data_IF_155326606571
#
_entry.id   IF_155326606571
#
_cell.length_a   1.000
_cell.length_b   1.000
_cell.length_c   1.000
_cell.angle_alpha   90.00
_cell.angle_beta   90.00
_cell.angle_gamma   90.00
#
_symmetry.space_group_name_H-M   'P 1'
#
loop_
_entity.id
_entity.type
_entity.pdbx_description
1 polymer ?
#
# COMPACT_ATOMS: atom_id res chain seq x y z
N UNK A 1 -31.44 -25.62 -32.66
CA UNK A 1 -30.24 -25.34 -33.41
C UNK A 1 -29.61 -23.89 -33.20
N UNK A 2 -30.47 -22.65 -32.65
CA UNK A 2 -29.87 -21.25 -31.62
C UNK A 2 -29.39 -22.25 -30.31
N UNK A 3 -30.44 -22.62 -29.77
CA UNK A 3 -29.75 -23.16 -28.36
C UNK A 3 -28.56 -23.82 -28.29
N UNK A 4 -28.10 -24.62 -29.26
CA UNK A 4 -26.64 -25.23 -29.08
C UNK A 4 -25.37 -24.52 -29.69
N UNK A 5 -26.18 -23.67 -30.69
CA UNK A 5 -25.15 -22.39 -31.23
C UNK A 5 -25.26 -21.86 -29.82
N UNK A 6 -26.01 -21.20 -28.81
CA UNK A 6 -25.37 -20.52 -27.89
C UNK A 6 -24.52 -21.44 -26.66
N UNK A 7 -25.23 -22.41 -26.45
CA UNK A 7 -24.10 -23.17 -25.91
C UNK A 7 -22.77 -23.28 -25.84
N UNK A 8 -22.05 -24.02 -27.35
CA UNK A 8 -21.13 -23.57 -28.18
C UNK A 8 -20.86 -22.57 -27.71
N UNK A 9 -21.20 -21.21 -28.20
CA UNK A 9 -20.85 -19.80 -27.88
C UNK A 9 -20.21 -19.72 -26.38
N UNK A 10 -20.85 -20.16 -25.88
CA UNK A 10 -21.51 -19.85 -24.31
C UNK A 10 -19.75 -21.07 -24.11
N UNK A 11 -19.61 -21.79 -24.27
CA UNK A 11 -18.45 -22.77 -24.12
C UNK A 11 -17.27 -22.55 -23.82
N UNK A 12 -17.48 -22.38 -25.58
CA UNK A 12 -15.73 -21.23 -26.66
C UNK A 12 -15.63 -20.08 -25.26
N UNK A 13 -16.21 -19.22 -25.43
CA UNK A 13 -16.23 -18.22 -24.47
C UNK A 13 -15.78 -18.24 -23.10
N UNK A 14 -16.27 -19.36 -22.35
CA UNK A 14 -16.15 -19.60 -21.35
C UNK A 14 -14.66 -20.24 -21.21
N UNK A 15 -13.97 -21.29 -21.95
CA UNK A 15 -13.01 -21.06 -21.86
C UNK A 15 -12.24 -20.56 -22.04
N UNK A 16 -12.06 -19.49 -23.36
CA UNK A 16 -11.31 -18.03 -23.10
C UNK A 16 -10.78 -17.65 -21.83
N UNK A 17 -12.31 -17.23 -21.26
CA UNK A 17 -12.15 -16.54 -19.96
C UNK A 17 -12.20 -17.48 -18.49
N UNK A 18 -11.92 -18.62 -19.25
CA UNK A 18 -11.22 -19.70 -17.57
C UNK A 18 -9.79 -19.85 -18.32
N UNK A 19 -9.33 -20.28 -19.40
CA UNK A 19 -8.28 -20.22 -19.69
C UNK A 19 -6.97 -19.15 -20.36
N UNK A 20 -7.67 -18.34 -20.92
CA UNK A 20 -6.51 -17.15 -21.46
C UNK A 20 -6.06 -16.24 -20.03
N UNK A 21 -5.03 -16.77 -19.71
CA UNK A 21 -4.26 -16.11 -18.93
C UNK A 21 -2.74 -15.86 -19.67
N UNK A 22 -2.40 -14.12 -19.33
CA UNK A 22 -1.15 -13.94 -19.69
C UNK A 22 0.19 -14.51 -19.58
N UNK A 23 1.59 -14.53 -20.34
CA UNK A 23 2.29 -15.08 -19.85
C UNK A 23 2.66 -14.95 -17.93
N UNK A 24 2.28 -13.70 -17.41
CA UNK A 24 2.50 -13.29 -16.30
C UNK A 24 1.28 -13.90 -15.45
N UNK A 25 0.18 -14.88 -15.87
CA UNK A 25 -0.67 -15.00 -15.22
C UNK A 25 -1.41 -14.29 -15.08
N UNK A 26 -1.80 -13.08 -15.72
CA UNK A 26 -2.96 -12.28 -16.25
C UNK A 26 -4.40 -12.59 -16.45
N UNK A 27 -5.59 -13.07 -15.66
CA UNK A 27 -6.75 -13.22 -16.17
C UNK A 27 -7.29 -12.17 -16.74
N UNK A 28 -7.83 -12.80 -18.11
CA UNK A 28 -8.67 -10.85 -18.20
C UNK A 28 -9.60 -10.15 -17.83
N UNK A 29 -10.09 -10.90 -16.13
CA UNK A 29 -11.03 -9.53 -15.27
C UNK A 29 -9.45 -9.10 -14.97
N UNK A 30 -8.64 -9.60 -14.69
CA UNK A 30 -7.43 -8.69 -13.85
C UNK A 30 -7.06 -7.15 -14.92
N UNK A 31 -6.72 -7.71 -16.29
CA UNK A 31 -6.68 -7.19 -17.44
C UNK A 31 -7.83 -6.01 -16.93
N UNK A 32 -9.23 -6.42 -17.17
CA UNK A 32 -10.11 -5.59 -17.17
C UNK A 32 -9.97 -4.01 -16.28
N UNK A 33 -9.85 -5.05 -15.05
CA UNK A 33 -9.69 -4.18 -13.73
C UNK A 33 -9.16 -3.01 -14.25
N UNK A 34 -7.71 -3.42 -14.72
CA UNK A 34 -6.82 -2.36 -15.07
C UNK A 34 -7.13 -1.25 -15.80
N UNK A 35 -7.71 -1.45 -16.83
CA UNK A 35 -8.50 -0.85 -17.22
C UNK A 35 -9.92 0.32 -17.05
N UNK A 36 -10.09 -0.24 -15.93
CA UNK A 36 -11.15 0.15 -14.70
C UNK A 36 -12.42 0.80 -15.91
N UNK A 37 -13.15 -0.09 -16.43
CA UNK A 37 -14.33 -0.52 -17.52
C UNK A 37 -15.48 -1.06 -16.66
N UNK A 38 -16.34 -0.73 -15.72
CA UNK A 38 -16.86 -1.25 -14.87
C UNK A 38 -18.22 -1.87 -15.87
N UNK A 39 -18.50 -1.93 -17.02
CA UNK A 39 -19.50 -2.97 -17.95
C UNK A 39 -18.54 -3.78 -18.12
N UNK A 40 -17.25 -4.26 -18.69
CA UNK A 40 -16.23 -4.82 -18.77
C UNK A 40 -16.04 -5.98 -17.65
N UNK A 41 -16.20 -5.39 -16.43
CA UNK A 41 -15.67 -6.15 -15.60
C UNK A 41 -17.37 -7.15 -15.00
N UNK A 42 -18.12 -6.45 -15.09
CA UNK A 42 -19.77 -7.10 -14.63
C UNK A 42 -20.25 -8.16 -15.69
N UNK A 43 -19.43 -7.85 -17.77
CA UNK A 43 -19.63 -9.33 -18.47
C UNK A 43 -18.94 -10.20 -17.67
N UNK A 44 -17.42 -9.73 -17.33
CA UNK A 44 -16.78 -10.97 -17.47
C UNK A 44 -17.23 -11.98 -16.20
N UNK A 45 -17.60 -10.84 -15.17
CA UNK A 45 -18.39 -11.26 -13.27
C UNK A 45 -19.61 -12.10 -14.02
N UNK A 46 -20.17 -11.91 -15.24
CA UNK A 46 -21.43 -12.42 -15.29
C UNK A 46 -21.58 -13.97 -16.23
N UNK A 47 -20.21 -14.20 -16.82
CA UNK A 47 -20.17 -15.33 -17.77
C UNK A 47 -18.76 -16.06 -16.39
N UNK A 48 -19.14 -15.96 -15.27
CA UNK A 48 -18.39 -16.17 -14.79
C UNK A 48 -16.41 -16.63 -14.02
N UNK A 49 -16.08 -15.39 -14.54
CA UNK A 49 -14.57 -15.04 -14.28
C UNK A 49 -14.86 -14.65 -12.88
N UNK A 50 -13.58 -15.56 -11.85
CA UNK A 50 -13.51 -15.51 -10.82
C UNK A 50 -12.28 -14.42 -10.49
N UNK A 51 -12.83 -13.21 -9.45
CA UNK A 51 -11.73 -12.38 -9.19
C UNK A 51 -10.96 -12.47 -7.83
N UNK A 52 -10.81 -13.68 -7.53
CA UNK A 52 -9.92 -14.32 -5.81
C UNK A 52 -9.31 -15.51 -6.35
N UNK A 53 -8.39 -14.93 -7.82
CA UNK A 53 -7.31 -15.72 -9.29
C UNK A 53 -6.70 -15.05 -8.87
N UNK A 54 -5.48 -15.17 -8.44
CA UNK A 54 -4.29 -14.32 -8.52
C UNK A 54 -3.52 -14.38 -9.62
N UNK A 55 -3.12 -13.61 -10.14
CA UNK A 55 -1.51 -13.93 -11.15
C UNK A 55 -0.37 -14.16 -10.72
N UNK A 56 1.09 -14.54 -11.54
CA UNK A 56 1.89 -14.88 -11.34
C UNK A 56 2.66 -14.07 -10.14
N UNK A 57 2.95 -12.54 -9.87
CA UNK A 57 2.99 -12.03 -8.48
C UNK A 57 2.05 -12.05 -7.46
N UNK A 58 1.20 -12.90 -7.25
CA UNK A 58 0.05 -12.78 -6.52
C UNK A 58 -0.79 -11.57 -6.21
N UNK A 59 -1.14 -11.10 -7.16
CA UNK A 59 -1.62 -9.72 -7.37
C UNK A 59 -3.30 -10.43 -7.74
N UNK A 60 -4.44 -9.62 -7.32
CA UNK A 60 -5.94 -9.97 -7.71
C UNK A 60 -6.22 -8.46 -8.28
N UNK A 61 -7.33 -8.96 -9.11
CA UNK A 61 -8.06 -7.93 -9.64
C UNK A 61 -7.98 -6.75 -8.76
N UNK A 62 -8.54 -6.63 -8.00
CA UNK A 62 -8.98 -5.62 -6.55
C UNK A 62 -7.91 -4.60 -6.31
N UNK A 63 -6.40 -5.49 -6.27
CA UNK A 63 -5.04 -4.85 -6.33
C UNK A 63 -4.84 -3.88 -7.50
N UNK A 64 -5.27 -4.64 -8.89
CA UNK A 64 -4.99 -3.64 -9.80
C UNK A 64 -6.00 -2.23 -10.18
N UNK A 65 -7.22 -2.85 -9.87
CA UNK A 65 -8.00 -1.40 -10.00
C UNK A 65 -7.71 -0.55 -8.88
N UNK A 66 -7.35 -0.58 -7.63
CA UNK A 66 -6.53 -0.31 -6.72
C UNK A 66 -5.51 0.75 -7.18
N UNK A 67 -4.46 0.23 -7.53
CA UNK A 67 -3.47 0.94 -7.89
C UNK A 67 -3.05 1.52 -9.14
N UNK A 68 -4.68 1.57 -10.13
CA UNK A 68 -4.55 2.27 -11.16
C UNK A 68 -6.07 3.56 -11.00
N UNK A 69 -7.03 3.38 -9.94
CA UNK A 69 -7.27 4.57 -9.25
C UNK A 69 -8.72 4.15 -9.63
N UNK A 70 -8.94 3.25 -10.16
CA UNK A 70 -10.67 3.12 -10.33
C UNK A 70 -11.29 2.46 -9.88
N UNK A 71 -11.78 3.59 -9.46
CA UNK A 71 -13.16 3.68 -8.39
C UNK A 71 -14.24 3.14 -8.28
N UNK A 72 -14.89 2.97 -9.40
CA UNK A 72 -15.91 2.28 -10.05
C UNK A 72 -15.71 0.78 -10.36
N UNK A 73 -14.63 0.35 -10.82
CA UNK A 73 -14.37 -1.12 -10.40
C UNK A 73 -14.24 -1.58 -9.33
N UNK A 74 -13.41 -0.98 -8.46
CA UNK A 74 -13.60 -0.80 -7.05
C UNK A 74 -14.70 -1.34 -6.28
N UNK A 75 -15.69 -0.73 -6.55
CA UNK A 75 -17.29 -0.54 -6.00
C UNK A 75 -17.45 -1.75 -6.29
N UNK A 76 -17.54 -2.59 -7.70
CA UNK A 76 -17.72 -3.60 -7.99
C UNK A 76 -17.18 -5.16 -7.22
N UNK A 77 -15.39 -4.86 -7.35
CA UNK A 77 -14.57 -6.32 -6.51
C UNK A 77 -14.86 -6.14 -5.21
N UNK A 78 -14.80 -4.91 -4.55
CA UNK A 78 -15.00 -5.02 -2.77
C UNK A 78 -15.75 -6.54 -2.19
N UNK A 79 -17.33 -6.30 -2.65
CA UNK A 79 -17.99 -7.09 -2.56
C UNK A 79 -17.70 -8.60 -2.92
N UNK A 80 -17.21 -8.85 -3.41
CA UNK A 80 -17.23 -10.08 -4.40
C UNK A 80 -15.68 -10.37 -4.28
N UNK A 81 -14.65 -9.93 -3.59
CA UNK A 81 -13.20 -10.20 -2.95
C UNK A 81 -13.16 -10.73 -1.85
N UNK A 82 -13.18 -11.69 -1.65
CA UNK A 82 -12.88 -13.20 -0.27
C UNK A 82 -11.64 -12.67 0.23
N UNK A 83 -11.98 -12.20 2.00
CA UNK A 83 -10.68 -11.76 2.45
C UNK A 83 -9.94 -13.34 2.64
N UNK A 84 -10.50 -14.30 2.42
CA UNK A 84 -9.17 -15.80 2.02
C UNK A 84 -8.34 -15.47 0.72
N UNK A 85 -8.62 -14.92 0.03
CA UNK A 85 -7.84 -14.72 -1.37
C UNK A 85 -6.98 -13.46 -1.20
N UNK A 86 -7.23 -12.21 -0.17
CA UNK A 86 -6.68 -11.40 0.48
C UNK A 86 -5.41 -11.72 1.27
N UNK A 87 -5.45 -13.09 2.01
CA UNK A 87 -4.85 -13.05 2.96
C UNK A 87 -3.55 -13.99 1.88
N UNK A 88 -4.30 -14.61 1.21
CA UNK A 88 -3.51 -15.78 0.42
C UNK A 88 -2.34 -15.06 -1.03
N UNK A 89 -2.79 -13.43 -1.24
CA UNK A 89 -2.00 -12.94 -1.80
C UNK A 89 -1.27 -11.98 -1.12
N UNK A 90 -1.02 -11.68 0.13
CA UNK A 90 0.05 -11.37 0.97
C UNK A 90 -0.01 -9.70 0.93
N UNK A 91 -1.02 -9.22 0.14
CA UNK A 91 -1.17 -7.60 -0.13
C UNK A 91 -2.60 -7.54 0.15
N UNK A 92 -2.54 -6.70 0.90
CA UNK A 92 -4.21 -6.00 0.93
C UNK A 92 -3.92 -4.14 -0.24
N UNK A 93 -5.34 -4.35 -1.00
CA UNK A 93 -5.41 -3.45 -1.81
C UNK A 93 -5.45 -1.67 -1.07
N UNK A 94 -5.54 -1.94 0.32
CA UNK A 94 -5.36 -0.31 0.65
C UNK A 94 -3.43 0.30 0.08
N UNK A 95 -2.94 -1.19 0.38
CA UNK A 95 -1.26 -1.00 -0.30
C UNK A 95 -1.35 0.08 -1.34
N UNK A 96 -2.05 -1.07 -2.31
CA UNK A 96 -2.20 -1.15 -3.94
C UNK A 96 -2.43 0.68 -4.25
N UNK A 97 -4.00 1.14 -3.66
CA UNK A 97 -4.18 2.53 -3.74
C UNK A 97 -3.64 3.23 -2.78
N UNK A 98 -2.91 3.08 -2.21
CA UNK A 98 -1.90 3.95 -1.55
C UNK A 98 -0.71 4.29 -2.29
N UNK A 99 -0.22 2.89 -2.97
CA UNK A 99 1.52 3.13 -4.06
C UNK A 99 0.51 3.86 -5.20
N UNK A 100 -0.56 3.88 -5.78
CA UNK A 100 -0.70 4.24 -6.69
C UNK A 100 -1.25 5.96 -6.69
N UNK A 101 -1.40 6.45 -5.31
CA UNK A 101 -1.92 7.60 -4.57
C UNK A 101 -3.21 8.23 -4.74
N UNK A 102 -4.29 7.34 -5.00
CA UNK A 102 -5.55 6.94 -5.26
C UNK A 102 -6.40 7.22 -4.37
N UNK A 103 -6.29 8.62 -3.96
CA UNK A 103 -7.31 9.05 -2.50
C UNK A 103 -8.31 8.22 -2.19
N UNK A 104 -9.43 8.59 -3.38
CA UNK A 104 -10.82 8.24 -3.16
C UNK A 104 -10.73 6.81 -3.08
N UNK A 105 -9.95 5.85 -4.27
CA UNK A 105 -10.28 4.92 -4.22
C UNK A 105 -9.45 4.00 -2.42
N UNK A 106 -8.81 4.77 -1.90
CA UNK A 106 -7.45 4.20 -0.13
C UNK A 106 -8.85 4.51 0.54
N UNK A 107 -9.78 5.90 0.28
CA UNK A 107 -10.81 6.00 1.43
C UNK A 107 -12.08 5.02 0.99
N UNK A 108 -12.15 4.52 0.14
CA UNK A 108 -13.47 3.69 -0.05
C UNK A 108 -13.25 2.22 0.27
N UNK A 109 -11.66 1.68 0.33
CA UNK A 109 -11.67 0.66 0.81
C UNK A 109 -11.76 0.64 2.17
N UNK A 110 -11.36 1.80 3.01
CA UNK A 110 -11.03 2.00 4.94
C UNK A 110 -12.61 1.75 5.13
N UNK A 111 -13.42 2.71 4.26
CA UNK A 111 -14.52 2.73 4.60
C UNK A 111 -15.35 1.38 4.46
N UNK A 112 -15.13 0.75 3.30
CA UNK A 112 -15.55 -1.13 3.21
C UNK A 112 -14.99 -1.56 4.30
N UNK A 113 -13.88 -1.45 5.21
CA UNK A 113 -13.31 -2.38 6.14
C UNK A 113 -12.33 -2.83 6.08
N UNK A 114 -11.26 -2.38 5.06
CA UNK A 114 -10.16 -2.35 4.96
C UNK A 114 -9.13 -1.87 6.13
N UNK A 115 -8.26 -2.84 6.69
CA UNK A 115 -7.39 -2.24 7.82
C UNK A 115 -6.32 -1.23 7.26
N UNK A 116 -6.36 -0.39 7.46
CA UNK A 116 -5.10 0.82 7.41
C UNK A 116 -3.87 0.13 8.00
N UNK A 117 -3.62 -0.61 8.57
CA UNK A 117 -2.52 -1.04 9.29
C UNK A 117 -2.06 -2.12 9.07
N UNK A 118 -2.63 -2.96 7.79
CA UNK A 118 -2.41 -4.23 7.41
C UNK A 118 -0.83 -4.35 6.94
N UNK A 119 -0.45 -5.51 7.36
CA UNK A 119 1.18 -5.30 6.57
C UNK A 119 1.25 -6.23 5.46
N UNK A 120 1.79 -6.08 4.63
CA UNK A 120 2.54 -7.44 3.63
C UNK A 120 3.11 -8.78 4.09
N UNK A 121 2.73 -9.50 3.70
CA UNK A 121 3.15 -10.99 3.84
C UNK A 121 4.89 -10.99 3.42
N UNK A 122 5.18 -11.90 4.41
CA UNK A 122 6.72 -11.98 4.30
C UNK A 122 7.55 -11.66 2.69
N UNK A 123 6.50 -12.57 1.77
CA UNK A 123 7.34 -13.17 0.34
C UNK A 123 7.11 -12.10 -0.64
N UNK A 124 5.76 -11.05 0.31
CA UNK A 124 5.77 -9.77 -0.36
C UNK A 124 6.55 -8.60 -0.06
N UNK A 125 6.77 -8.32 0.93
CA UNK A 125 7.77 -7.43 1.80
C UNK A 125 9.33 -7.33 1.16
N UNK A 126 9.50 -8.49 1.02
CA UNK A 126 11.27 -9.01 0.49
C UNK A 126 11.27 -8.48 -1.21
N UNK A 127 10.22 -8.33 -1.58
CA UNK A 127 10.17 -7.28 -3.20
C UNK A 127 10.90 -6.21 -3.12
N UNK A 128 11.06 -5.36 -1.83
CA UNK A 128 11.15 -4.15 -1.32
C UNK A 128 12.26 -3.49 -0.50
N UNK A 129 12.65 -3.12 -1.63
CA UNK A 129 14.69 -3.23 -0.72
C UNK A 129 14.58 -2.12 0.37
N UNK A 130 13.41 -1.09 0.10
CA UNK A 130 13.59 -0.03 1.49
C UNK A 130 12.55 -1.00 2.81
N UNK A 131 12.66 -2.15 2.83
CA UNK A 131 11.24 -3.05 3.77
C UNK A 131 10.16 -2.34 4.37
N UNK A 132 9.55 -1.89 2.77
CA UNK A 132 8.46 -1.37 3.32
C UNK A 132 7.17 -2.86 3.25
N UNK A 133 6.15 -2.38 4.63
CA UNK A 133 5.56 -2.83 5.02
C UNK A 133 3.97 -2.40 4.70
N UNK A 134 3.67 -1.26 5.69
CA UNK A 134 2.19 -0.41 5.58
C UNK A 134 2.02 0.12 4.38
N UNK A 135 0.75 0.38 4.56
CA UNK A 135 -0.07 1.19 3.39
C UNK A 135 0.66 2.86 3.46
N UNK A 136 1.09 3.00 5.00
CA UNK A 136 1.28 4.52 5.15
C UNK A 136 2.07 4.47 4.78
N UNK A 137 3.77 3.75 4.90
CA UNK A 137 5.04 3.68 4.54
C UNK A 137 4.62 4.22 2.99
N UNK A 138 4.01 3.41 2.32
CA UNK A 138 3.51 3.53 0.74
C UNK A 138 3.53 5.02 0.21
N UNK A 139 2.15 5.91 0.73
CA UNK A 139 1.90 7.09 0.65
C UNK A 139 3.27 7.58 1.22
N UNK A 140 3.71 7.86 1.94
CA UNK A 140 4.88 8.85 2.88
C UNK A 140 6.12 8.52 1.73
N UNK A 141 6.47 7.88 1.32
CA UNK A 141 7.98 7.22 0.66
C UNK A 141 7.14 7.83 -1.08
N UNK A 142 6.21 7.75 -1.42
CA UNK A 142 6.11 8.22 -3.21
C UNK A 142 5.75 9.89 -2.49
N UNK A 143 5.90 10.16 -1.26
CA UNK A 143 5.63 11.85 -1.02
C UNK A 143 4.39 11.93 -1.27
N UNK A 144 2.71 11.48 -0.67
CA UNK A 144 1.77 11.93 -1.26
C UNK A 144 0.91 12.12 -0.01
N UNK A 145 1.19 13.04 0.42
CA UNK A 145 0.46 13.86 1.62
C UNK A 145 -1.07 13.89 1.95
N UNK A 146 -1.63 13.54 0.96
CA UNK A 146 -3.23 13.29 0.80
C UNK A 146 -3.86 11.65 0.98
N UNK A 147 -2.91 11.16 0.70
CA UNK A 147 -3.13 9.46 1.01
C UNK A 147 -2.13 9.28 2.57
N UNK A 148 -1.29 9.60 2.48
CA UNK A 148 -1.09 10.00 4.40
C UNK A 148 -1.75 10.36 4.87
N UNK A 149 -2.61 11.84 4.91
CA UNK A 149 -3.12 12.46 5.53
C UNK A 149 -4.49 11.62 6.08
N UNK A 150 -5.38 10.98 4.82
CA UNK A 150 -5.96 9.68 4.73
C UNK A 150 -5.92 8.91 5.63
N UNK A 151 -4.80 8.32 5.24
CA UNK A 151 -4.44 7.24 5.93
C UNK A 151 -4.32 7.12 7.92
N UNK A 152 -3.82 8.45 8.24
CA UNK A 152 -3.70 8.55 9.74
C UNK A 152 -5.17 8.90 10.34
N UNK A 153 -5.84 9.50 9.54
CA UNK A 153 -7.32 10.30 10.02
C UNK A 153 -8.04 8.58 10.12
N UNK A 154 -7.81 7.37 9.03
CA UNK A 154 -8.20 6.23 9.97
C UNK A 154 -7.67 5.64 10.53
N UNK A 155 -6.66 5.78 11.09
CA UNK A 155 -6.27 5.17 12.23
C UNK A 155 -4.86 4.32 11.94
N UNK A 156 -4.23 4.66 10.89
CA UNK A 156 -2.71 4.26 10.35
C UNK A 156 -1.57 4.68 11.53
N UNK A 157 -1.12 3.52 11.94
CA UNK A 157 0.27 3.72 12.78
C UNK A 157 1.63 4.34 12.44
N UNK A 158 1.93 5.47 12.63
CA UNK A 158 3.10 5.72 12.30
C UNK A 158 4.20 5.27 12.00
N UNK A 159 4.59 3.97 12.90
CA UNK A 159 5.69 3.41 13.70
C UNK A 159 5.67 2.00 13.29
N UNK A 160 5.23 1.32 12.64
CA UNK A 160 4.81 -0.41 12.46
C UNK A 160 5.96 -0.66 11.24
N UNK A 161 6.48 0.14 10.50
CA UNK A 161 7.41 -0.55 9.32
C UNK A 161 8.68 -0.28 10.55
N UNK A 162 10.26 -1.09 9.73
CA UNK A 162 11.38 -1.21 10.52
C UNK A 162 11.89 -0.20 10.53
N UNK A 163 12.10 0.43 9.08
CA UNK A 163 12.11 2.09 8.72
C UNK A 163 11.07 3.15 9.58
N UNK A 164 10.76 3.74 10.00
CA UNK A 164 9.84 4.63 10.93
C UNK A 164 8.90 5.39 9.77
N UNK A 165 7.84 5.76 9.24
CA UNK A 165 7.37 6.62 8.47
C UNK A 165 8.29 8.21 8.15
N UNK A 166 8.30 8.38 9.54
CA UNK A 166 9.10 9.92 10.11
C UNK A 166 10.45 9.63 9.48
N UNK A 167 11.52 8.94 9.70
CA UNK A 167 12.81 8.99 9.27
C UNK A 167 12.33 9.28 7.62
N UNK A 168 11.70 8.49 6.92
CA UNK A 168 11.48 8.46 5.14
C UNK A 168 11.18 9.82 5.07
N UNK A 169 10.60 10.54 5.91
CA UNK A 169 10.01 11.75 5.53
C UNK A 169 10.62 13.02 5.84
N UNK A 170 11.41 12.78 6.59
CA UNK A 170 12.52 14.02 7.08
C UNK A 170 13.64 13.74 6.09
N UNK A 171 14.10 12.42 5.78
CA UNK A 171 15.29 12.67 5.02
C UNK A 171 15.20 12.72 3.46
N UNK A 172 13.60 12.97 3.09
CA UNK A 172 12.67 13.62 1.68
C UNK A 172 12.97 15.06 2.10
N UNK A 173 12.87 15.47 2.82
CA UNK A 173 12.32 17.22 3.23
C UNK A 173 11.25 17.08 3.28
N UNK A 174 10.69 16.12 3.16
CA UNK A 174 8.82 16.45 3.23
C UNK A 174 7.96 17.41 4.06
N UNK A 175 8.24 18.03 4.26
CA UNK A 175 7.82 18.86 5.93
C UNK A 175 5.91 18.67 6.16
N UNK A 176 5.29 18.78 5.30
CA UNK A 176 3.86 18.84 5.50
C UNK A 176 3.67 17.22 5.58
N UNK A 177 4.08 15.67 5.40
CA UNK A 177 4.30 14.59 5.68
C UNK A 177 4.89 14.78 7.40
N UNK A 178 5.82 15.00 8.00
CA UNK A 178 6.67 15.32 9.07
C UNK A 178 5.54 15.59 9.89
N UNK A 179 4.76 16.81 9.74
CA UNK A 179 3.69 17.55 10.48
C UNK A 179 2.13 16.64 10.40
N UNK A 180 1.99 16.18 9.77
CA UNK A 180 1.04 15.12 9.70
C UNK A 180 1.71 14.23 10.35
N UNK A 181 2.85 13.27 10.63
CA UNK A 181 2.92 12.22 11.17
C UNK A 181 3.49 12.36 13.07
N UNK A 182 3.78 13.55 13.35
CA UNK A 182 4.01 14.21 14.76
C UNK A 182 2.25 14.57 15.04
N UNK A 183 1.96 15.21 14.33
CA UNK A 183 0.46 15.12 14.92
C UNK A 183 -0.58 14.16 15.12
N UNK A 184 -0.19 12.67 14.38
CA UNK A 184 -0.62 11.70 14.59
C UNK A 184 0.27 10.62 16.05
N UNK A 185 1.26 11.31 16.79
CA UNK A 185 1.80 10.89 17.73
C UNK A 185 2.68 9.88 17.52
N UNK A 186 3.50 9.93 15.89
CA UNK A 186 4.85 9.14 15.57
C UNK A 186 6.39 9.49 16.36
N UNK A 187 6.76 8.29 16.75
CA UNK A 187 8.10 8.45 17.46
C UNK A 187 8.93 9.75 17.21
N UNK A 188 8.91 10.51 17.67
CA UNK A 188 10.26 11.79 16.75
C UNK A 188 11.73 11.41 17.15
N UNK A 189 11.46 10.55 18.29
CA UNK A 189 13.04 10.17 18.79
C UNK A 189 13.47 8.31 18.45
N UNK A 190 12.46 8.20 17.03
CA UNK A 190 12.65 7.00 16.51
C UNK A 190 14.18 6.49 16.07
N UNK A 191 14.66 5.18 15.96
CA UNK A 191 16.10 5.06 15.33
C UNK A 191 16.28 4.15 13.91
N UNK A 192 17.16 3.66 13.13
CA UNK A 192 17.00 3.02 12.69
C UNK A 192 18.37 2.05 12.21
N UNK A 193 19.46 1.27 12.66
CA UNK A 193 20.32 0.50 13.06
C UNK A 193 20.94 -0.24 11.82
N UNK A 194 19.82 -0.68 11.11
CA UNK A 194 20.50 -1.66 9.68
C UNK A 194 21.37 -0.73 8.76
N UNK A 195 21.17 0.65 8.56
CA UNK A 195 22.57 0.85 7.82
C UNK A 195 23.49 1.52 8.99
N UNK A 196 23.36 1.87 9.74
CA UNK A 196 24.50 2.54 10.66
C UNK A 196 24.67 1.98 11.92
N UNK A 197 25.62 1.64 11.99
CA UNK A 197 26.01 1.02 13.52
C UNK A 197 26.18 2.29 14.38
N UNK A 198 26.47 3.17 14.28
CA UNK A 198 26.39 4.12 15.26
C UNK A 198 25.03 4.44 15.84
N UNK A 199 25.03 4.57 17.07
CA UNK A 199 23.69 5.05 18.00
C UNK A 199 23.31 6.29 17.81
N UNK A 200 24.05 6.97 16.64
CA UNK A 200 23.78 8.63 16.34
C UNK A 200 22.16 8.49 15.37
N UNK A 201 21.56 9.78 16.41
CA UNK A 201 19.83 9.61 16.38
C UNK A 201 19.90 9.87 14.57
N UNK A 202 19.08 8.99 14.04
CA UNK A 202 18.89 8.77 12.45
C UNK A 202 18.28 10.26 12.21
N UNK A 203 17.51 10.95 12.80
CA UNK A 203 16.49 11.68 12.31
C UNK A 203 18.02 13.20 12.03
N UNK A 204 18.06 13.55 13.11
CA UNK A 204 19.19 14.49 12.97
C UNK A 204 20.38 14.24 12.16
N UNK A 205 20.72 13.26 11.58
CA UNK A 205 21.54 12.89 10.67
C UNK A 205 21.27 13.01 9.21
N UNK A 206 20.24 13.23 9.06
CA UNK A 206 19.24 13.52 7.83
C UNK A 206 18.68 15.21 8.01
N UNK A 207 18.67 15.47 8.98
CA UNK A 207 18.77 17.53 8.82
C UNK A 207 19.62 18.34 9.36
N UNK A 208 21.06 17.54 9.33
CA UNK A 208 22.37 18.70 9.65
C UNK A 208 21.86 19.61 8.88
N UNK A 209 21.91 19.47 7.18
CA UNK A 209 21.56 20.41 6.64
C UNK A 209 20.41 21.59 6.78
N UNK A 210 19.38 20.98 7.38
CA UNK A 210 17.88 21.33 7.03
C UNK A 210 17.77 22.64 8.42
N UNK A 211 17.83 23.25 8.86
CA UNK A 211 17.46 24.26 10.06
C UNK A 211 16.32 24.14 10.62
N UNK A 212 14.96 24.00 9.68
CA UNK A 212 14.03 24.64 9.69
C UNK A 212 13.39 22.78 10.03
N UNK A 213 13.92 21.83 9.20
CA UNK A 213 13.67 20.67 10.36
C UNK A 213 13.70 19.69 11.29
N UNK A 214 15.20 20.46 11.30
CA UNK A 214 15.94 20.44 12.73
C UNK A 214 15.05 20.57 13.89
N UNK A 215 14.47 22.27 13.53
CA UNK A 215 13.47 23.11 14.88
C UNK A 215 12.63 22.41 15.01
N UNK A 216 11.53 21.75 13.84
CA UNK A 216 10.53 21.27 13.96
C UNK A 216 10.62 19.58 14.57
N UNK A 217 11.11 19.30 14.78
CA UNK A 217 11.78 18.06 15.44
C UNK A 217 12.03 18.04 17.03
N UNK A 218 12.80 19.30 17.21
CA UNK A 218 12.75 19.96 18.71
C UNK A 218 11.67 20.35 18.61
N UNK A 219 11.20 20.93 18.49
CA UNK A 219 9.63 21.36 19.17
C UNK A 219 8.82 20.54 19.38
N UNK A 220 8.73 19.56 18.89
CA UNK A 220 7.58 18.13 18.69
C UNK A 220 8.37 16.99 19.78
N UNK A 221 8.83 17.48 20.41
CA UNK A 221 9.88 16.39 21.76
C UNK A 221 10.90 15.53 21.25
N UNK A 222 12.05 16.39 20.01
CA UNK A 222 13.05 15.51 19.84
C UNK A 222 13.85 15.98 21.21
N UNK A 223 14.62 14.55 21.60
CA UNK A 223 15.71 14.50 22.40
C UNK A 223 17.09 14.52 22.28
N UNK A 224 17.46 15.92 22.50
CA UNK A 224 18.48 16.10 21.96
C UNK A 224 19.96 15.93 22.93
N UNK A 225 19.36 15.15 23.90
CA UNK A 225 20.62 15.01 25.21
C UNK A 225 20.69 13.66 25.09
N UNK A 226 20.23 12.64 24.85
CA UNK A 226 20.11 11.21 23.78
C UNK A 226 21.54 11.58 23.27
N UNK A 227 22.15 12.68 22.54
CA UNK A 227 23.35 12.45 21.82
C UNK A 227 24.67 12.47 22.47
N UNK A 228 24.10 13.27 23.69
CA UNK A 228 25.58 13.02 24.92
C UNK A 228 25.42 11.92 25.64
N UNK A 229 24.47 11.38 26.00
CA UNK A 229 24.68 10.29 26.79
C UNK A 229 25.04 9.14 26.68
N UNK A 230 26.48 8.93 26.94
CA UNK A 230 27.49 7.94 26.49
C UNK A 230 26.98 6.33 27.32
N UNK A 231 25.86 6.64 27.75
CA UNK A 231 25.54 5.05 28.84
C UNK A 231 25.18 4.16 27.65
N UNK A 232 24.79 4.48 26.30
CA UNK A 232 24.24 3.24 25.63
C UNK A 232 25.15 3.27 24.62
N UNK A 233 26.05 3.65 24.24
CA UNK A 233 27.75 4.11 23.10
C UNK A 233 28.49 2.85 23.72
N UNK A 234 28.00 1.92 23.43
CA UNK A 234 29.40 0.80 23.61
C UNK A 234 28.02 -0.52 23.49
N UNK A 235 28.74 -1.35 22.32
CA UNK A 235 28.23 -2.57 22.55
C UNK A 235 29.89 -3.10 23.51
#
# INVERSE_FOLDING_TARGET
LLSKVNHLFSHCVNELIYKAVSPNGDSVLYDAAGAGNPDCINILLHHGANPNIPNLSSQLPIHRAAFEGHYLALRILIPITTRRALRLSGQSPVHSAADGGHAQCLELLLQKGSDANALLAPHMSENYGDMRKSPLYFAVSNGDATCTEILLKMGAKPDLDPLHCLLVAVRSGRYMIVKLLLAAEADVNCYFTVVNDTVFPTALQYCLNDEVMLRLLLNNGYDAERLFDNSKICP
#
